data_IF_318267371103
#
_entry.id   IF_318267371103
#
_cell.length_a   1.000
_cell.length_b   1.000
_cell.length_c   1.000
_cell.angle_alpha   90.00
_cell.angle_beta   90.00
_cell.angle_gamma   90.00
#
_symmetry.space_group_name_H-M   'P 1'
#
loop_
_entity.id
_entity.type
_entity.pdbx_description
1 polymer ?
#
# COMPACT_ATOMS: atom_id res chain seq x y z
N UNK A 1 -2.62 -8.38 22.10
CA UNK A 1 -3.10 -8.92 20.52
C UNK A 1 -3.21 -7.78 19.18
N UNK A 2 -2.94 -7.84 18.31
CA UNK A 2 -3.44 -6.89 17.55
C UNK A 2 -4.67 -7.39 16.79
N UNK A 3 -5.48 -6.42 16.21
CA UNK A 3 -7.04 -6.61 16.12
C UNK A 3 -6.71 -7.25 14.65
N UNK A 4 -7.40 -7.45 13.97
CA UNK A 4 -7.87 -8.09 13.03
C UNK A 4 -7.42 -7.37 11.67
N UNK A 5 -8.01 -5.71 12.09
CA UNK A 5 -7.30 -4.45 11.28
C UNK A 5 -5.53 -4.48 11.42
N UNK A 6 -5.25 -4.80 12.77
CA UNK A 6 -3.84 -4.30 12.31
C UNK A 6 -2.99 -5.45 11.57
N UNK A 7 -3.76 -6.43 11.65
CA UNK A 7 -2.98 -8.33 11.51
C UNK A 7 -3.12 -7.68 9.49
N UNK A 8 -3.83 -7.15 9.17
CA UNK A 8 -4.02 -6.90 8.18
C UNK A 8 -3.28 -5.79 7.50
N UNK A 9 -3.56 -4.27 8.25
CA UNK A 9 -2.64 -3.90 7.69
C UNK A 9 -1.18 -3.99 7.75
N UNK A 10 -0.51 -4.59 8.72
CA UNK A 10 0.94 -5.65 8.65
C UNK A 10 1.11 -6.38 7.46
N UNK A 11 -0.18 -7.23 7.03
CA UNK A 11 -0.07 -8.22 6.14
C UNK A 11 0.20 -7.20 4.68
N UNK A 12 -0.41 -6.53 4.48
CA UNK A 12 -0.38 -5.88 3.31
C UNK A 12 0.74 -4.87 2.84
N UNK A 13 0.67 -3.95 3.88
CA UNK A 13 2.24 -3.40 4.44
C UNK A 13 3.27 -4.24 3.90
N UNK A 14 3.46 -5.51 4.05
CA UNK A 14 4.29 -6.29 3.99
C UNK A 14 4.86 -6.95 2.36
N UNK A 15 2.94 -7.30 2.21
CA UNK A 15 3.14 -7.37 0.78
C UNK A 15 3.65 -6.40 -0.20
N UNK A 16 2.89 -5.15 0.28
CA UNK A 16 3.60 -4.05 -0.93
C UNK A 16 4.92 -3.66 -1.15
N UNK A 17 5.98 -3.75 0.31
CA UNK A 17 7.31 -3.55 0.37
C UNK A 17 8.10 -4.87 -0.54
N UNK A 18 7.27 -6.10 -0.46
CA UNK A 18 8.19 -7.05 -1.02
C UNK A 18 7.59 -7.03 -2.78
N UNK A 19 6.70 -6.26 -2.80
CA UNK A 19 6.33 -6.13 -4.52
C UNK A 19 6.96 -4.61 -5.30
N UNK A 20 7.73 -3.99 -4.28
CA UNK A 20 8.34 -2.45 -4.20
C UNK A 20 6.84 -1.69 -4.65
N UNK A 21 6.12 -1.57 -4.26
CA UNK A 21 5.12 -0.84 -3.81
C UNK A 21 4.31 -1.06 -5.58
N UNK A 22 4.85 -2.08 -6.26
CA UNK A 22 3.36 -2.64 -7.56
C UNK A 22 2.30 -2.44 -7.06
N UNK A 23 1.03 -1.72 -7.33
CA UNK A 23 0.07 -2.25 -6.58
C UNK A 23 -0.38 -3.44 -7.55
N UNK A 24 -0.36 -3.81 -8.67
CA UNK A 24 -1.27 -4.49 -9.57
C UNK A 24 -0.66 -5.53 -9.09
N UNK A 25 0.81 -5.89 -8.92
CA UNK A 25 1.78 -7.36 -8.47
C UNK A 25 1.08 -7.83 -6.90
N UNK A 26 0.78 -6.53 -6.04
CA UNK A 26 0.71 -6.71 -4.97
C UNK A 26 -0.75 -7.25 -4.69
N UNK A 27 -1.63 -6.68 -5.75
CA UNK A 27 -3.13 -7.08 -5.55
C UNK A 27 -3.55 -8.49 -5.93
N UNK A 28 -2.52 -8.64 -7.07
CA UNK A 28 -2.51 -10.27 -7.49
C UNK A 28 -1.83 -11.34 -6.08
N UNK A 29 -0.98 -10.65 -5.23
CA UNK A 29 -0.39 -11.36 -4.59
C UNK A 29 -1.68 -12.02 -3.56
N UNK A 30 -2.17 -10.95 -3.22
CA UNK A 30 -3.14 -10.66 -2.18
C UNK A 30 -4.51 -11.36 -2.53
N UNK A 31 -4.61 -11.50 -4.01
CA UNK A 31 -5.80 -12.39 -4.17
C UNK A 31 -7.13 -11.47 -4.05
N UNK A 32 -6.68 -9.82 -4.49
CA UNK A 32 -8.15 -9.17 -4.35
C UNK A 32 -8.06 -8.28 -5.68
N UNK A 33 -8.75 -7.10 -5.75
CA UNK A 33 -9.08 -6.59 -7.15
C UNK A 33 -8.17 -5.25 -6.74
N UNK A 34 -7.21 -4.80 -8.24
CA UNK A 34 -6.65 -3.39 -7.76
C UNK A 34 -7.58 -2.35 -6.60
N UNK A 35 -8.99 -2.51 -6.88
CA UNK A 35 -9.39 -1.66 -6.28
C UNK A 35 -9.72 -1.55 -4.67
N UNK A 36 -9.42 -2.68 -4.44
CA UNK A 36 -10.19 -3.37 -3.17
C UNK A 36 -8.45 -2.68 -2.29
N UNK A 37 -7.61 -3.07 -3.11
CA UNK A 37 -6.40 -2.86 -2.62
C UNK A 37 -6.03 -0.90 -2.47
N UNK A 38 -6.66 -0.47 -3.39
CA UNK A 38 -6.41 1.24 -3.71
C UNK A 38 -7.61 1.71 -2.11
N UNK A 39 -8.48 1.29 -2.17
CA UNK A 39 -9.43 1.21 -1.03
C UNK A 39 -8.53 0.78 0.42
N UNK A 40 -7.97 -0.21 0.48
CA UNK A 40 -7.83 -0.61 1.95
C UNK A 40 -6.12 0.42 2.35
N UNK A 41 -5.21 1.16 1.04
CA UNK A 41 -4.49 1.96 1.36
C UNK A 41 -4.50 3.21 1.54
N UNK A 42 -6.33 3.37 1.38
CA UNK A 42 -6.22 4.77 1.55
C UNK A 42 -6.81 4.33 3.20
N UNK A 43 -7.79 3.16 3.31
CA UNK A 43 -8.35 3.35 4.60
C UNK A 43 -7.51 3.42 5.76
N UNK A 44 -6.61 2.56 5.47
CA UNK A 44 -5.26 2.62 6.63
C UNK A 44 -4.10 3.26 6.62
N UNK A 45 -4.22 4.46 5.27
CA UNK A 45 -3.52 5.34 5.05
C UNK A 45 -1.66 4.95 4.88
N UNK A 46 -1.89 4.34 4.01
CA UNK A 46 -0.54 3.51 3.81
C UNK A 46 0.24 4.17 2.57
N UNK A 47 1.45 4.03 3.10
CA UNK A 47 2.42 5.04 1.93
C UNK A 47 3.83 4.24 2.12
N UNK A 48 4.93 4.18 1.14
CA UNK A 48 6.36 3.87 1.04
C UNK A 48 6.87 4.48 1.91
N UNK A 49 7.48 3.42 2.64
CA UNK A 49 8.58 4.24 4.21
C UNK A 49 9.39 4.53 3.43
N UNK A 50 9.99 4.42 2.11
CA UNK A 50 11.43 5.04 1.78
C UNK A 50 11.31 5.85 0.49
N UNK A 51 10.27 6.72 0.81
CA UNK A 51 9.45 7.73 0.14
C UNK A 51 10.58 8.83 0.05
N UNK A 52 11.47 9.25 -0.74
CA UNK A 52 12.14 10.14 -1.10
C UNK A 52 11.73 11.95 -0.64
N UNK A 53 11.87 12.98 -0.53
CA UNK A 53 11.95 13.40 0.18
C UNK A 53 10.58 14.79 -1.39
N UNK A 54 10.84 14.52 -1.64
CA UNK A 54 10.29 14.52 -2.97
C UNK A 54 9.43 14.99 -3.05
N UNK A 55 9.72 14.70 -2.95
CA UNK A 55 9.46 14.94 -3.73
C UNK A 55 8.40 15.16 -3.97
N UNK A 56 8.21 15.28 -3.77
CA UNK A 56 7.13 15.06 -4.37
C UNK A 56 6.55 15.14 -4.49
N UNK A 57 6.63 15.19 -4.30
CA UNK A 57 5.92 14.86 -5.01
C UNK A 57 5.20 15.23 -5.44
N UNK A 58 5.04 15.73 -5.17
CA UNK A 58 4.68 14.99 -5.79
C UNK A 58 3.95 15.14 -6.41
N UNK A 59 3.60 15.40 -6.45
CA UNK A 59 3.39 15.29 -6.73
C UNK A 59 2.66 14.44 -7.33
N UNK A 60 2.98 14.84 -7.14
CA UNK A 60 2.13 14.35 -8.10
C UNK A 60 1.92 14.22 -8.51
N UNK A 61 2.11 13.98 -7.81
CA UNK A 61 1.52 13.92 -8.51
C UNK A 61 0.55 14.12 -8.82
N UNK A 62 0.46 14.50 -8.88
CA UNK A 62 0.28 14.85 -9.09
C UNK A 62 -0.27 14.64 -9.21
N UNK A 63 -1.15 14.58 -9.00
CA UNK A 63 -1.25 14.47 -9.55
C UNK A 63 -1.54 14.15 -9.70
#
# INVERSE_FOLDING_TARGET
>A
MPSLAEAERAHIVRVLEAVQWNKKEAARVLDISRGTLYRKISDYQLEPEAKPAAGRRAREGEP
#
